data_IF_323868588052
#
_entry.id   IF_323868588052
#
_cell.length_a   1.000
_cell.length_b   1.000
_cell.length_c   1.000
_cell.angle_alpha   90.00
_cell.angle_beta   90.00
_cell.angle_gamma   90.00
#
_symmetry.space_group_name_H-M   'P 1'
#
loop_
_entity.id
_entity.type
_entity.pdbx_description
1 polymer ?
#
# COMPACT_ATOMS: atom_id res chain seq x y z
N UNK A 1 -0.52 20.25 19.33
CA UNK A 1 -0.85 20.67 17.69
C UNK A 1 0.80 20.35 17.19
N UNK A 2 0.59 19.38 16.32
CA UNK A 2 2.00 18.68 15.97
C UNK A 2 2.73 20.23 15.45
N UNK A 3 3.67 20.21 14.91
CA UNK A 3 4.13 21.04 14.56
C UNK A 3 4.42 21.31 12.99
N UNK A 4 4.33 22.38 12.16
CA UNK A 4 3.96 22.11 10.58
C UNK A 4 4.71 21.21 10.61
N UNK A 5 4.75 20.75 9.22
CA UNK A 5 5.49 19.94 8.33
C UNK A 5 6.34 20.89 7.75
N UNK A 6 7.91 20.59 7.55
CA UNK A 6 8.28 21.21 7.00
C UNK A 6 8.52 21.17 5.64
N UNK A 7 8.25 21.69 4.41
CA UNK A 7 8.40 20.82 3.43
C UNK A 7 9.38 20.27 2.84
N UNK A 8 11.13 20.54 3.32
CA UNK A 8 12.49 20.39 3.27
C UNK A 8 12.83 18.88 3.84
N UNK A 9 11.77 18.57 4.48
CA UNK A 9 11.51 17.54 5.16
C UNK A 9 10.99 15.81 4.44
N UNK A 10 9.91 16.47 3.54
CA UNK A 10 8.95 15.48 2.58
C UNK A 10 10.21 14.38 1.99
N UNK A 11 10.08 13.10 1.92
CA UNK A 11 11.10 12.00 1.50
C UNK A 11 9.97 11.78 0.20
N UNK A 12 8.48 11.61 0.38
CA UNK A 12 7.92 11.11 -0.84
C UNK A 12 6.59 11.56 -0.85
N UNK A 13 6.01 11.65 -1.96
CA UNK A 13 4.11 11.91 -2.46
C UNK A 13 3.87 10.80 -3.11
N UNK A 14 2.74 10.84 -3.09
CA UNK A 14 1.93 9.87 -3.60
C UNK A 14 1.09 9.07 -2.91
N UNK A 15 0.68 8.09 -2.98
CA UNK A 15 -0.33 6.63 -2.01
C UNK A 15 0.12 5.70 -1.50
N UNK A 16 -0.27 5.00 -1.07
CA UNK A 16 0.28 4.00 -0.18
C UNK A 16 -1.32 3.09 -0.42
N UNK A 17 -1.74 2.17 -1.10
CA UNK A 17 -2.84 1.55 -0.94
C UNK A 17 -2.80 0.22 -0.70
N UNK A 18 -3.42 -0.56 -0.04
CA UNK A 18 -3.08 -1.78 0.80
C UNK A 18 -4.30 -2.35 1.25
N UNK A 19 -4.38 -4.08 0.62
CA UNK A 19 -5.46 -4.87 1.01
C UNK A 19 -4.21 -6.20 2.05
N UNK A 20 -4.89 -6.69 3.09
CA UNK A 20 -4.43 -7.33 3.86
C UNK A 20 -5.78 -8.11 3.78
N UNK A 21 -5.92 -9.48 3.34
CA UNK A 21 -7.01 -10.34 3.69
C UNK A 21 -6.42 -12.17 4.80
N UNK A 22 -7.43 -12.42 5.43
CA UNK A 22 -7.24 -13.30 6.32
C UNK A 22 -8.85 -13.85 6.49
N UNK A 23 -8.46 -15.50 6.95
CA UNK A 23 -9.68 -16.18 6.96
C UNK A 23 -9.96 -16.22 8.36
N UNK A 24 -9.32 -15.89 9.19
CA UNK A 24 -9.28 -15.77 10.75
C UNK A 24 -9.66 -14.00 11.75
N UNK A 25 -9.78 -13.62 10.82
CA UNK A 25 -10.60 -12.22 11.99
C UNK A 25 -8.99 -11.61 11.50
N UNK A 26 -7.59 -11.92 10.98
CA UNK A 26 -6.28 -11.09 11.13
C UNK A 26 -5.92 -11.99 12.00
N UNK A 27 -5.97 -12.90 12.81
CA UNK A 27 -4.78 -14.19 13.53
C UNK A 27 -3.77 -14.58 11.90
N UNK A 28 -3.98 -14.59 11.40
CA UNK A 28 -2.98 -15.07 10.11
C UNK A 28 -3.50 -14.03 8.68
N UNK A 29 -2.09 -13.68 8.50
CA UNK A 29 -2.30 -12.94 7.25
C UNK A 29 -1.44 -13.24 6.19
N UNK A 30 -1.91 -14.23 5.53
CA UNK A 30 -1.32 -15.12 4.51
C UNK A 30 -1.54 -14.17 3.18
N UNK A 31 -1.85 -13.31 3.02
CA UNK A 31 -2.43 -12.61 1.76
C UNK A 31 -2.24 -10.67 2.10
N UNK A 32 -1.03 -10.52 1.53
CA UNK A 32 -0.45 -8.66 1.97
C UNK A 32 -0.41 -8.22 0.06
N UNK A 33 -0.89 -7.25 0.05
CA UNK A 33 -0.47 -6.60 -1.14
C UNK A 33 -0.26 -5.25 -0.74
N UNK A 34 0.68 -3.99 -1.11
CA UNK A 34 1.19 -2.62 -0.29
C UNK A 34 1.07 -2.35 -2.13
N UNK A 35 -0.06 -1.54 -2.22
CA UNK A 35 0.35 -0.75 -4.29
C UNK A 35 0.72 0.28 -3.67
N UNK A 36 1.84 1.25 -3.96
CA UNK A 36 1.92 2.42 -4.50
C UNK A 36 2.08 3.17 -5.56
N UNK A 37 1.81 4.17 -5.49
CA UNK A 37 1.57 4.84 -6.90
C UNK A 37 2.34 6.65 -6.22
N UNK A 38 3.48 6.35 -6.49
CA UNK A 38 4.75 7.61 -5.90
C UNK A 38 4.55 8.81 -7.07
N UNK A 39 4.09 9.63 -6.85
CA UNK A 39 4.32 11.15 -7.77
C UNK A 39 5.75 11.91 -7.75
N UNK A 40 6.15 11.60 -6.47
CA UNK A 40 7.49 12.23 -6.46
C UNK A 40 8.48 11.37 -5.02
N UNK A 41 9.39 11.27 -5.27
CA UNK A 41 10.39 10.76 -4.37
C UNK A 41 12.06 10.94 -5.05
N UNK A 42 13.34 10.71 -4.49
CA UNK A 42 14.85 10.89 -4.45
C UNK A 42 14.75 9.74 -5.84
N UNK A 43 13.99 9.01 -6.11
CA UNK A 43 14.17 7.92 -7.00
C UNK A 43 13.29 8.12 -8.26
N UNK A 44 12.42 9.05 -8.49
CA UNK A 44 11.66 10.06 -9.66
C UNK A 44 10.06 9.46 -9.25
N UNK A 45 9.57 9.09 -10.58
CA UNK A 45 7.97 8.98 -9.96
C UNK A 45 7.54 7.70 -10.85
N UNK A 46 6.28 6.56 -10.53
CA UNK A 46 5.56 5.22 -10.80
C UNK A 46 5.05 5.01 -10.08
N UNK A 47 4.75 3.50 -10.11
CA UNK A 47 4.03 2.38 -9.37
C UNK A 47 5.10 1.64 -8.79
N UNK A 48 4.35 0.98 -7.93
CA UNK A 48 4.85 -0.25 -7.57
C UNK A 48 3.76 -1.31 -6.47
N UNK A 49 3.93 -2.64 -7.16
CA UNK A 49 3.02 -3.46 -6.28
C UNK A 49 3.86 -4.78 -5.69
N UNK A 50 4.00 -4.80 -4.52
CA UNK A 50 4.28 -5.65 -3.65
C UNK A 50 3.27 -6.69 -3.21
N UNK A 51 3.32 -7.70 -3.39
CA UNK A 51 2.45 -8.61 -3.47
C UNK A 51 3.07 -10.57 -2.95
N UNK A 52 2.16 -10.48 -1.57
CA UNK A 52 2.31 -11.79 -1.23
C UNK A 52 0.74 -12.43 -0.82
N UNK A 53 1.04 -13.98 -1.36
CA UNK A 53 -0.73 -14.52 -1.51
C UNK A 53 -0.58 -16.04 -1.71
N UNK A 54 -1.62 -16.53 -1.28
CA UNK A 54 -1.77 -18.24 -1.91
C UNK A 54 -1.56 -18.17 -3.72
N UNK A 55 -2.16 -16.69 -3.85
CA UNK A 55 -1.87 -17.14 -5.61
C UNK A 55 -0.61 -17.06 -5.71
N UNK A 56 0.38 -16.84 -4.94
CA UNK A 56 1.75 -16.38 -5.64
C UNK A 56 2.71 -17.72 -4.72
N UNK A 57 1.80 -18.64 -4.55
CA UNK A 57 2.41 -19.82 -3.32
C UNK A 57 3.06 -18.91 -2.09
N UNK A 58 2.66 -18.13 -1.47
CA UNK A 58 3.58 -17.10 0.09
C UNK A 58 4.35 -16.71 -0.81
N UNK A 59 5.13 -16.54 -2.07
CA UNK A 59 6.77 -15.93 -2.43
C UNK A 59 5.94 -14.36 -2.51
N UNK A 60 7.18 -13.40 -2.50
CA UNK A 60 6.73 -12.30 -2.66
C UNK A 60 6.86 -12.01 -4.21
N UNK A 61 6.26 -11.27 -4.27
CA UNK A 61 6.25 -10.83 -6.01
C UNK A 61 6.34 -9.40 -6.48
N UNK A 62 7.03 -8.44 -6.76
CA UNK A 62 7.21 -7.55 -6.82
C UNK A 62 7.48 -6.92 -8.15
N UNK A 63 6.31 -6.04 -8.47
CA UNK A 63 5.89 -5.12 -9.88
C UNK A 63 6.07 -3.88 -10.27
N UNK A 64 6.30 -3.46 -10.77
CA UNK A 64 6.79 -1.89 -11.31
C UNK A 64 6.73 -1.20 -12.75
N UNK A 65 6.76 -0.38 -12.67
CA UNK A 65 6.99 0.78 -13.85
C UNK A 65 7.99 1.43 -14.05
N UNK A 66 8.52 1.66 -12.43
CA UNK A 66 9.86 2.05 -12.07
C UNK A 66 10.69 1.32 -11.37
N UNK A 67 12.17 0.91 -11.93
CA UNK A 67 12.43 -0.29 -10.81
C UNK A 67 13.30 0.72 -9.96
N UNK A 68 14.07 2.04 -9.88
CA UNK A 68 14.45 2.51 -9.56
C UNK A 68 13.45 3.30 -8.27
N UNK A 69 12.44 3.19 -8.37
CA UNK A 69 11.12 3.90 -7.05
C UNK A 69 11.37 2.17 -6.39
N UNK A 70 10.56 1.31 -6.93
CA UNK A 70 10.29 -0.14 -6.56
C UNK A 70 11.51 -0.38 -5.69
N UNK A 71 13.36 -0.04 -5.51
CA UNK A 71 13.99 -0.33 -5.23
C UNK A 71 14.33 0.87 -4.12
N UNK A 72 13.98 2.26 -3.97
CA UNK A 72 13.96 2.95 -3.45
C UNK A 72 12.85 2.79 -2.27
N UNK A 73 11.67 2.37 -2.29
CA UNK A 73 10.61 2.02 -1.56
C UNK A 73 10.64 0.63 -0.35
N UNK A 74 11.41 -0.66 -1.09
CA UNK A 74 12.07 -1.23 -0.62
C UNK A 74 13.25 -0.81 0.42
N UNK A 75 14.13 -0.14 0.40
CA UNK A 75 15.17 0.27 1.12
C UNK A 75 14.73 0.86 2.28
N UNK A 76 13.48 2.10 2.33
CA UNK A 76 13.05 3.10 2.65
C UNK A 76 12.06 3.25 3.70
N UNK A 77 10.92 2.61 2.93
CA UNK A 77 9.50 2.93 3.20
C UNK A 77 9.17 1.12 3.77
N UNK A 78 9.23 0.29 2.59
CA UNK A 78 8.66 -1.07 3.01
C UNK A 78 9.58 -1.65 4.21
N UNK A 79 10.87 -1.61 4.35
CA UNK A 79 11.61 -2.05 5.61
C UNK A 79 10.36 -1.67 7.16
N UNK A 80 9.83 -0.71 6.85
CA UNK A 80 8.98 -0.40 8.20
C UNK A 80 7.93 -0.86 8.10
N UNK A 81 7.16 -1.51 6.96
CA UNK A 81 5.74 -1.79 6.77
C UNK A 81 5.95 -3.26 7.48
N UNK A 82 6.07 -3.85 6.02
CA UNK A 82 6.73 -5.61 5.70
C UNK A 82 8.42 -5.79 5.57
N UNK A 83 8.60 -6.25 6.22
CA UNK A 83 10.04 -6.39 6.43
C UNK A 83 10.64 -7.76 5.07
N UNK A 84 9.55 -8.36 4.70
CA UNK A 84 9.64 -9.10 3.90
C UNK A 84 9.48 -8.95 2.24
N UNK A 85 9.14 -8.16 2.31
CA UNK A 85 8.86 -6.92 0.82
C UNK A 85 10.11 -6.13 0.74
N UNK A 86 11.00 -5.97 1.78
CA UNK A 86 12.62 -5.20 1.64
C UNK A 86 13.09 -5.87 1.43
N UNK A 87 13.31 -7.43 0.96
CA UNK A 87 14.27 -7.66 0.15
C UNK A 87 14.83 -7.36 -0.65
N UNK A 88 15.98 -6.63 -1.13
CA UNK A 88 15.83 -6.23 -2.63
C UNK A 88 16.70 -7.19 -3.65
N UNK A 89 17.04 -8.43 -3.53
CA UNK A 89 17.17 -9.41 -3.91
C UNK A 89 16.17 -10.26 -4.91
N UNK A 90 15.13 -9.82 -4.67
CA UNK A 90 14.13 -10.72 -4.90
C UNK A 90 13.87 -9.46 -6.39
N UNK A 91 12.95 -10.11 -7.75
CA UNK A 91 13.14 -9.29 -9.04
C UNK A 91 12.48 -8.90 -9.47
N UNK A 92 12.38 -7.84 -9.44
CA UNK A 92 11.43 -6.73 -10.06
C UNK A 92 10.67 -7.07 -11.55
N UNK A 93 9.46 -6.87 -11.44
CA UNK A 93 8.75 -7.49 -13.02
C UNK A 93 8.57 -6.36 -13.67
N UNK A 94 8.76 -6.00 -14.77
CA UNK A 94 8.08 -4.65 -15.06
C UNK A 94 6.76 -5.09 -15.55
N UNK A 95 5.90 -4.16 -15.09
CA UNK A 95 4.18 -3.72 -15.24
C UNK A 95 4.04 -2.48 -15.99
N UNK A 96 2.96 -2.48 -16.50
CA UNK A 96 1.79 -0.82 -16.65
C UNK A 96 0.83 -0.92 -15.50
N UNK A 97 0.08 -0.11 -15.38
CA UNK A 97 -0.75 0.43 -13.93
C UNK A 97 -1.54 0.90 -14.43
N UNK A 98 -3.36 0.43 -13.74
CA UNK A 98 -4.15 1.28 -14.27
C UNK A 98 -5.24 1.52 -13.22
N UNK A 99 -5.68 2.83 -12.92
CA UNK A 99 -6.73 2.99 -11.74
C UNK A 99 -8.06 3.49 -12.64
N UNK A 100 -9.29 2.95 -12.40
CA UNK A 100 -10.24 2.86 -12.54
C UNK A 100 -11.25 3.00 -11.01
N UNK A 101 -12.57 3.64 -11.38
CA UNK A 101 -13.59 3.60 -10.32
C UNK A 101 -13.31 4.59 -9.71
N UNK A 102 -14.76 4.98 -8.68
CA UNK A 102 -14.82 6.05 -7.63
C UNK A 102 -14.52 5.39 -6.12
N UNK A 103 -13.56 6.27 -4.93
CA UNK A 103 -13.09 5.72 -3.83
C UNK A 103 -14.68 6.37 -3.19
N UNK A 104 -15.56 6.44 -3.40
CA UNK A 104 -17.24 6.42 -2.70
C UNK A 104 -17.43 5.51 -3.02
N UNK A 105 -17.63 4.18 -3.93
CA UNK A 105 -18.32 3.76 -4.41
C UNK A 105 -17.13 2.02 -4.60
N UNK A 106 -16.51 2.06 -5.57
CA UNK A 106 -15.55 0.57 -5.55
C UNK A 106 -13.99 1.26 -6.85
N UNK A 107 -12.99 0.94 -6.21
CA UNK A 107 -11.68 1.38 -7.35
C UNK A 107 -10.84 0.24 -7.31
N UNK A 108 -10.65 0.19 -8.80
CA UNK A 108 -9.64 -0.62 -9.02
C UNK A 108 -8.52 -0.82 -9.57
N UNK A 109 -7.45 -1.20 -8.98
CA UNK A 109 -5.56 -1.02 -9.35
C UNK A 109 -5.55 -2.14 -10.12
N UNK A 110 -5.19 -2.14 -11.50
CA UNK A 110 -5.14 -2.86 -12.64
C UNK A 110 -3.62 -2.80 -13.03
N UNK A 111 -3.21 -4.12 -12.38
CA UNK A 111 -1.45 -4.50 -12.65
C UNK A 111 -1.06 -5.70 -13.94
N UNK A 112 -0.70 -5.23 -15.16
CA UNK A 112 -0.40 -5.92 -16.44
C UNK A 112 0.95 -6.03 -16.13
N UNK A 113 0.90 -7.52 -16.42
CA UNK A 113 3.12 -7.79 -17.09
C UNK A 113 2.63 -8.49 -18.12
N UNK A 114 4.10 -9.01 -18.46
CA UNK A 114 3.67 -10.12 -19.58
C UNK A 114 3.19 -11.52 -19.19
N UNK A 115 3.46 -11.99 -17.65
CA UNK A 115 3.07 -13.22 -17.67
C UNK A 115 2.16 -13.03 -16.41
N UNK A 116 1.50 -12.11 -15.99
CA UNK A 116 0.31 -12.01 -14.83
C UNK A 116 -0.54 -10.73 -15.25
N UNK A 117 -2.00 -11.13 -14.77
CA UNK A 117 -2.48 -9.89 -14.68
C UNK A 117 -3.47 -9.76 -13.71
N UNK A 118 -3.47 -8.51 -12.61
CA UNK A 118 -3.61 -8.27 -11.69
C UNK A 118 -4.58 -7.68 -11.12
N UNK A 119 -5.69 -7.96 -10.70
CA UNK A 119 -6.69 -6.65 -10.08
C UNK A 119 -6.76 -6.43 -8.23
N UNK A 120 -6.57 -5.29 -7.72
CA UNK A 120 -6.86 -4.79 -6.54
C UNK A 120 -8.23 -4.54 -6.59
N UNK A 121 -9.30 -4.77 -5.59
CA UNK A 121 -10.21 -3.82 -5.36
C UNK A 121 -10.95 -4.05 -4.33
N UNK A 122 -11.20 -2.34 -3.87
CA UNK A 122 -11.78 -1.79 -2.65
C UNK A 122 -13.37 -1.41 -2.81
N UNK A 123 -14.18 -1.29 -2.38
CA UNK A 123 -14.97 -1.71 -2.26
C UNK A 123 -16.27 -1.70 -1.02
N UNK A 124 -17.71 -1.58 -0.99
CA UNK A 124 -18.24 -1.08 0.52
C UNK A 124 -17.37 -0.34 1.22
N UNK A 125 -16.63 1.00 0.80
CA UNK A 125 -15.99 1.94 1.72
C UNK A 125 -17.18 2.65 2.61
N UNK A 126 -15.92 2.86 4.01
CA UNK A 126 -16.67 3.03 5.52
C UNK A 126 -16.19 4.59 5.23
N UNK A 127 -16.83 5.30 6.06
CA UNK A 127 -15.98 6.84 6.12
C UNK A 127 -14.74 7.04 6.28
N UNK A 128 -14.16 8.16 5.37
CA UNK A 128 -12.71 8.40 5.20
C UNK A 128 -12.70 9.41 6.19
N UNK A 129 -10.92 8.76 6.04
CA UNK A 129 -10.21 9.85 7.66
C UNK A 129 -8.85 10.08 7.09
N UNK A 130 -8.38 11.00 7.54
CA UNK A 130 -6.92 12.04 7.56
C UNK A 130 -6.54 11.36 8.74
N UNK A 131 -5.19 10.52 7.93
CA UNK A 131 -3.96 10.08 8.84
C UNK A 131 -3.06 11.14 9.12
N UNK A 132 -2.93 11.45 10.27
CA UNK A 132 -1.58 12.17 11.12
C UNK A 132 -0.95 11.56 11.73
N UNK A 133 0.29 11.14 11.41
CA UNK A 133 1.20 9.87 12.45
C UNK A 133 2.43 10.86 12.42
N UNK A 134 2.74 11.95 12.91
CA UNK A 134 4.43 12.41 12.91
C UNK A 134 5.56 11.48 13.19
N UNK A 135 6.62 11.75 13.07
CA UNK A 135 8.00 11.10 13.12
C UNK A 135 7.83 10.75 14.25
N UNK A 136 8.37 9.09 14.99
CA UNK A 136 8.05 9.31 16.37
C UNK A 136 6.61 8.49 17.27
N UNK A 137 6.01 8.57 16.25
CA UNK A 137 4.77 8.12 16.32
C UNK A 137 4.72 6.77 15.99
N UNK A 138 4.09 5.71 17.27
CA UNK A 138 3.86 4.36 17.19
C UNK A 138 5.72 3.23 17.05
N UNK A 139 6.53 4.45 17.24
CA UNK A 139 8.27 4.15 17.27
C UNK A 139 8.33 4.13 15.83
N UNK A 140 7.88 4.42 14.78
CA UNK A 140 8.39 4.52 13.62
C UNK A 140 9.45 5.49 13.21
N UNK A 141 9.94 5.70 12.44
CA UNK A 141 11.20 6.82 12.25
C UNK A 141 10.48 7.70 11.93
N UNK A 142 9.64 7.42 10.30
CA UNK A 142 9.25 8.21 9.56
C UNK A 142 7.69 8.57 9.83
N UNK A 143 7.47 9.78 9.58
CA UNK A 143 5.74 10.26 9.69
C UNK A 143 5.35 10.18 8.22
N UNK A 144 3.99 9.66 8.36
CA UNK A 144 3.14 9.38 7.16
C UNK A 144 1.64 10.66 7.23
N UNK A 145 1.38 11.34 6.56
CA UNK A 145 -0.15 11.70 6.01
C UNK A 145 -0.45 11.35 5.21
N UNK A 146 -2.21 11.15 5.55
CA UNK A 146 -2.69 10.44 4.14
C UNK A 146 -4.25 10.56 4.38
N UNK A 147 -4.91 10.99 3.25
CA UNK A 147 -6.44 9.74 3.48
C UNK A 147 -6.69 8.97 2.94
N UNK A 148 -7.33 8.30 4.26
CA UNK A 148 -7.85 6.60 3.89
C UNK A 148 -8.90 6.50 3.58
N UNK A 149 -9.12 5.88 2.16
CA UNK A 149 -10.91 4.80 2.07
C UNK A 149 -10.62 3.77 2.67
N UNK A 150 -10.86 3.69 3.63
CA UNK A 150 -11.02 2.44 4.26
C UNK A 150 -12.09 1.14 3.72
N UNK A 151 -11.94 0.19 3.70
CA UNK A 151 -13.04 -0.70 2.92
C UNK A 151 -13.29 -1.75 3.94
N UNK A 152 -14.87 -2.31 3.76
CA UNK A 152 -15.03 -3.77 4.26
C UNK A 152 -14.74 -4.85 3.62
N UNK A 153 -14.86 -4.36 2.11
CA UNK A 153 -14.68 -5.24 1.42
C UNK A 153 -13.76 -5.15 0.25
N UNK A 154 -12.88 -5.92 -0.23
CA UNK A 154 -11.72 -5.67 -0.73
C UNK A 154 -11.42 -7.26 -1.74
N UNK A 155 -10.86 -7.34 -2.68
CA UNK A 155 -10.87 -8.67 -3.27
C UNK A 155 -9.50 -8.58 -4.07
N UNK A 156 -8.30 -9.43 -4.27
CA UNK A 156 -6.93 -9.89 -4.75
C UNK A 156 -7.46 -10.33 -6.09
N UNK A 157 -7.11 -10.35 -7.13
CA UNK A 157 -7.46 -11.60 -8.48
C UNK A 157 -6.29 -11.44 -9.51
N UNK A 158 -5.43 -12.96 -9.41
CA UNK A 158 -4.70 -13.02 -10.33
C UNK A 158 -4.97 -13.59 -11.24
N UNK A 159 -4.99 -13.12 -12.67
CA UNK A 159 -5.13 -14.00 -13.71
C UNK A 159 -6.34 -14.79 -13.76
N UNK A 160 -7.35 -14.37 -13.29
CA UNK A 160 -8.98 -15.21 -13.08
C UNK A 160 -9.38 -15.96 -11.58
N UNK A 161 -7.70 -15.81 -10.78
CA UNK A 161 -8.01 -16.42 -9.41
C UNK A 161 -7.89 -15.45 -8.77
N UNK A 162 -9.06 -15.53 -7.12
CA UNK A 162 -9.16 -15.20 -6.50
C UNK A 162 -8.27 -15.44 -5.10
N UNK A 163 -7.57 -14.22 -4.43
CA UNK A 163 -7.27 -14.66 -3.32
C UNK A 163 -7.71 -14.59 -1.87
N UNK A 164 -7.43 -16.01 -0.90
CA UNK A 164 -8.33 -16.13 -0.17
C UNK A 164 -8.67 -15.62 1.10
N UNK A 165 -9.85 -15.65 1.27
CA UNK A 165 -9.79 -14.59 2.99
C UNK A 165 -10.76 -13.73 2.66
N UNK A 166 -10.95 -12.60 3.70
CA UNK A 166 -11.59 -11.30 3.63
C UNK A 166 -10.70 -10.56 4.43
N UNK A 167 -10.89 -8.55 3.92
CA UNK A 167 -10.45 -7.70 4.74
C UNK A 167 -11.52 -7.69 6.38
N UNK A 168 -10.68 -7.48 7.80
CA UNK A 168 -11.30 -7.29 8.98
C UNK A 168 -10.88 -6.12 9.46
N UNK A 169 -12.03 -5.55 10.16
CA UNK A 169 -12.15 -3.93 10.83
C UNK A 169 -10.85 -3.73 11.49
N UNK A 170 -10.27 -2.36 11.43
CA UNK A 170 -9.20 -2.40 12.49
C UNK A 170 -9.67 -0.75 12.74
N UNK A 171 -9.08 -0.59 13.96
CA UNK A 171 -8.63 0.89 14.92
C UNK A 171 -7.59 1.46 14.64
N UNK A 172 -7.68 3.01 14.19
CA UNK A 172 -6.73 3.87 13.94
C UNK A 172 -7.07 5.08 15.16
N UNK A 173 -6.56 4.74 16.33
CA UNK A 173 -6.83 5.50 17.20
C UNK A 173 -8.72 5.34 17.16
N UNK A 174 -9.34 6.36 17.72
CA UNK A 174 -10.59 6.19 17.75
C UNK A 174 -11.61 6.51 16.17
N UNK A 175 -10.61 6.40 14.99
CA UNK A 175 -11.47 6.39 13.70
C UNK A 175 -11.34 4.34 13.52
N UNK A 176 -12.56 4.49 13.19
CA UNK A 176 -12.79 2.95 12.15
C UNK A 176 -11.71 2.91 11.45
N UNK A 177 -11.54 1.78 10.51
CA UNK A 177 -10.92 1.67 9.66
C UNK A 177 -10.67 0.01 9.17
N UNK A 178 -10.11 -0.07 8.61
CA UNK A 178 -9.86 -1.79 7.74
C UNK A 178 -8.42 -2.15 7.47
N UNK A 179 -8.39 -3.69 7.92
CA UNK A 179 -7.08 -4.12 6.86
C UNK A 179 -6.83 -3.88 5.25
N UNK A 180 -7.81 -3.49 4.75
CA UNK A 180 -7.78 -3.08 3.19
C UNK A 180 -7.87 -1.65 3.46
N UNK A 181 -7.69 -0.73 2.85
CA UNK A 181 -7.66 1.09 2.60
C UNK A 181 -6.86 1.58 1.44
N UNK A 182 -7.55 2.18 0.39
CA UNK A 182 -7.21 2.80 -0.46
C UNK A 182 -6.60 4.27 -0.14
N UNK A 183 -5.56 4.56 -0.04
CA UNK A 183 -4.64 5.91 0.20
C UNK A 183 -5.08 6.87 -0.96
N UNK A 184 -4.89 7.91 -0.68
CA UNK A 184 -4.73 9.02 -1.25
C UNK A 184 -4.67 10.09 -0.70
N UNK A 185 -3.73 11.06 -1.03
CA UNK A 185 -2.55 12.58 -1.05
C UNK A 185 -1.57 11.90 -0.41
N UNK A 186 -0.94 10.86 0.18
CA UNK A 186 -0.36 10.82 1.26
C UNK A 186 1.30 11.35 1.24
N UNK A 187 1.73 11.96 1.70
CA UNK A 187 3.01 12.07 2.48
C UNK A 187 3.79 11.19 3.10
N UNK A 188 5.20 11.09 3.10
CA UNK A 188 6.02 10.46 3.99
C UNK A 188 7.17 11.42 4.29
N UNK A 189 7.74 12.10 5.32
CA UNK A 189 8.50 12.88 6.13
C UNK A 189 9.71 12.49 6.80
N UNK A 190 10.73 12.85 7.13
CA UNK A 190 12.00 12.62 8.16
C UNK A 190 11.23 13.24 9.01
N UNK A 191 11.61 12.58 10.22
CA UNK A 191 12.30 13.86 12.04
C UNK A 191 13.00 14.85 10.78
N UNK A 192 12.72 15.95 12.09
CA UNK A 192 13.46 17.01 12.04
C UNK A 192 15.16 16.93 12.35
N UNK A 193 15.68 17.01 12.17
CA UNK A 193 17.36 16.81 12.73
C UNK A 193 17.74 17.37 13.70
#
# INVERSE_FOLDING_TARGET
>A
MAPPVDPNEVLMTGENSFIRLSKDGGKSMPTRASHWRVLWCPAGAGHALFLQSDLTERRVQIYSDNLAVARWLQRTIETLLYADFADTRLPVIAAGFERAGDPRSAVTESVMSAGDEIALTWYDTIEPFVLNAPPGFNDRPLGVFSTFFPARSAQIELSGRFAAGSPWPEMRGERQSSSACLAWSESWVKPRG
#
